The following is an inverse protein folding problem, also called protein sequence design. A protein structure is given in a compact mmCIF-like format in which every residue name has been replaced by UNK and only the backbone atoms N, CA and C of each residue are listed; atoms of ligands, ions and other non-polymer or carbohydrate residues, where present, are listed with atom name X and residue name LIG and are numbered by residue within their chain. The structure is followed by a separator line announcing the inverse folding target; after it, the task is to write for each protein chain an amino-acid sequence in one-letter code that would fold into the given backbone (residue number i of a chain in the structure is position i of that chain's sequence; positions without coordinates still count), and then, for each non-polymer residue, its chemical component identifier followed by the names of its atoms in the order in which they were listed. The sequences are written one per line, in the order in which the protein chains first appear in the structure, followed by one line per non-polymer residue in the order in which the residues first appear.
data_IF_399654250307
#
_entry.id   IF_399654250307
#
_cell.length_a   1.000
_cell.length_b   1.000
_cell.length_c   1.000
_cell.angle_alpha   90.00
_cell.angle_beta   90.00
_cell.angle_gamma   90.00
#
_symmetry.space_group_name_H-M   'P 1'
#
loop_
_entity.id
_entity.type
_entity.pdbx_description
1 polymer ?
#
# COMPACT_ATOMS: atom_id res chain seq x y z
N UNK A 1 5.07 -20.55 19.12
CA UNK A 1 4.01 -19.90 18.41
C UNK A 1 4.56 -19.61 17.09
N UNK A 2 4.26 -19.99 16.04
CA UNK A 2 4.74 -19.69 14.25
C UNK A 2 4.14 -18.66 13.78
N UNK A 3 4.96 -17.37 13.65
CA UNK A 3 4.50 -16.24 13.13
C UNK A 3 4.32 -16.51 11.69
N UNK A 4 2.88 -16.55 11.20
CA UNK A 4 2.67 -16.98 9.75
C UNK A 4 3.09 -15.79 8.41
N UNK A 5 4.48 -15.97 8.36
CA UNK A 5 4.85 -14.89 6.91
C UNK A 5 3.79 -14.77 6.59
N UNK A 6 3.37 -13.10 6.34
CA UNK A 6 1.84 -12.89 5.36
C UNK A 6 3.36 -12.41 4.24
N UNK A 7 3.00 -13.44 3.80
CA UNK A 7 3.41 -13.53 1.66
C UNK A 7 2.56 -12.51 0.77
N UNK A 8 3.87 -11.24 0.54
CA UNK A 8 3.16 -10.18 -0.02
C UNK A 8 3.28 -11.03 -1.79
N UNK A 9 2.32 -9.92 -2.63
CA UNK A 9 2.56 -11.07 -4.07
C UNK A 9 3.90 -9.91 -4.95
N UNK A 10 3.68 -8.79 -4.68
CA UNK A 10 5.00 -8.21 -5.03
C UNK A 10 6.24 -8.76 -4.85
N UNK A 11 6.13 -8.65 -3.57
CA UNK A 11 7.73 -9.27 -2.59
C UNK A 11 8.19 -10.59 -3.61
N UNK A 12 6.96 -11.49 -3.66
CA UNK A 12 7.53 -12.66 -4.17
C UNK A 12 7.80 -12.29 -5.49
N UNK A 13 7.15 -11.87 -6.64
CA UNK A 13 7.15 -11.49 -8.10
C UNK A 13 9.00 -10.68 -8.45
N UNK A 14 8.78 -9.74 -6.91
CA UNK A 14 9.88 -9.00 -7.45
C UNK A 14 11.35 -8.98 -6.55
N UNK A 15 12.63 -9.24 -6.81
CA UNK A 15 13.70 -9.45 -5.81
C UNK A 15 13.80 -8.17 -4.76
N UNK A 16 14.53 -8.56 -3.86
CA UNK A 16 14.87 -7.45 -3.15
C UNK A 16 15.84 -6.08 -4.23
N UNK A 17 17.21 -6.67 -4.67
CA UNK A 17 17.63 -5.98 -5.13
C UNK A 17 17.25 -4.91 -6.67
N UNK A 18 16.16 -5.39 -7.11
CA UNK A 18 15.14 -4.85 -8.43
C UNK A 18 14.05 -3.90 -7.72
N UNK A 19 13.62 -4.48 -6.52
CA UNK A 19 12.87 -3.15 -5.84
C UNK A 19 13.74 -2.15 -5.51
N UNK A 20 15.07 -2.47 -4.93
CA UNK A 20 15.65 -1.38 -4.43
C UNK A 20 16.40 -0.39 -5.91
N UNK A 21 16.28 -1.16 -6.66
CA UNK A 21 17.19 -0.35 -8.06
C UNK A 21 15.71 0.69 -8.48
N UNK A 22 14.64 0.04 -8.69
CA UNK A 22 13.18 0.62 -9.10
C UNK A 22 12.69 1.65 -8.12
N UNK A 23 13.03 1.72 -7.11
CA UNK A 23 12.52 2.91 -5.81
C UNK A 23 13.57 3.77 -6.12
N UNK A 24 15.12 3.43 -6.34
CA UNK A 24 16.16 4.60 -6.49
C UNK A 24 15.81 5.74 -7.66
N UNK A 25 15.70 4.95 -8.74
CA UNK A 25 15.25 5.45 -9.76
C UNK A 25 14.03 6.45 -9.83
N UNK A 26 13.44 6.12 -9.30
CA UNK A 26 11.92 6.37 -9.02
C UNK A 26 11.91 8.02 -8.08
N UNK A 27 12.58 7.34 -7.16
CA UNK A 27 12.97 8.68 -5.80
C UNK A 27 13.72 9.98 -6.77
N UNK A 28 14.32 9.44 -7.38
CA UNK A 28 15.59 10.60 -8.50
C UNK A 28 14.67 11.70 -9.13
N UNK A 29 13.38 10.81 -10.04
CA UNK A 29 12.76 11.76 -10.74
C UNK A 29 12.03 12.18 -10.02
N UNK A 30 11.41 11.84 -8.54
CA UNK A 30 10.30 12.39 -7.72
C UNK A 30 10.72 12.80 -6.47
N UNK A 31 11.92 13.43 -6.48
CA UNK A 31 12.40 13.53 -5.00
C UNK A 31 11.29 14.08 -4.15
N UNK A 32 10.24 14.81 -4.05
CA UNK A 32 9.00 15.29 -3.28
C UNK A 32 7.78 14.54 -2.96
N UNK A 33 8.02 13.04 -3.55
CA UNK A 33 7.30 11.64 -2.96
C UNK A 33 7.81 10.51 -3.00
N UNK A 34 6.90 9.43 -2.11
CA UNK A 34 7.32 8.37 -1.80
C UNK A 34 6.66 7.26 -3.12
N UNK A 35 7.61 6.35 -3.14
CA UNK A 35 6.87 5.05 -3.65
C UNK A 35 6.45 4.20 -2.76
N UNK A 36 4.90 3.68 -2.77
CA UNK A 36 4.36 3.06 -2.00
C UNK A 36 3.41 2.10 -2.70
N UNK A 37 3.87 0.61 -2.36
CA UNK A 37 3.10 -0.65 -3.01
C UNK A 37 2.18 -0.88 -2.23
N UNK A 38 0.55 -0.73 -2.89
CA UNK A 38 -0.07 -1.36 -2.09
C UNK A 38 -1.06 -2.66 -2.58
N UNK A 39 -1.11 -3.51 -1.92
CA UNK A 39 -1.99 -4.88 -1.99
C UNK A 39 -2.60 -5.10 -1.30
N UNK A 40 -3.81 -6.11 -1.70
CA UNK A 40 -5.05 -6.03 -0.78
C UNK A 40 -4.33 -7.48 0.00
N UNK A 41 -4.90 -7.45 1.19
CA UNK A 41 -4.26 -8.43 2.19
C UNK A 41 -4.82 -9.84 1.81
N UNK A 42 -3.99 -10.84 2.14
CA UNK A 42 -4.31 -12.73 1.70
C UNK A 42 -5.76 -12.74 2.14
N UNK A 43 -6.64 -12.23 3.62
CA UNK A 43 -7.23 -12.37 4.15
C UNK A 43 -8.42 -10.96 3.85
N UNK A 44 -7.99 -10.25 3.08
CA UNK A 44 -9.31 -9.19 2.78
C UNK A 44 -10.15 -9.32 1.99
N UNK A 45 -11.41 -8.66 2.41
CA UNK A 45 -12.53 -9.24 1.34
C UNK A 45 -12.81 -7.66 0.64
N UNK A 46 -11.40 -6.68 0.39
CA UNK A 46 -11.72 -5.99 -0.58
C UNK A 46 -12.01 -6.59 -2.02
N UNK A 47 -12.36 -5.87 -2.93
CA UNK A 47 -12.20 -6.38 -4.52
C UNK A 47 -11.10 -5.62 -4.83
N UNK A 48 -10.46 -6.22 -6.12
CA UNK A 48 -9.18 -6.27 -6.67
C UNK A 48 -8.59 -5.13 -6.88
N UNK A 49 -7.63 -4.40 -5.89
CA UNK A 49 -7.58 -2.86 -6.54
C UNK A 49 -6.52 -2.83 -7.90
N UNK A 50 -7.59 -1.60 -8.74
CA UNK A 50 -6.65 -1.96 -10.12
C UNK A 50 -5.32 -1.04 -10.05
N UNK A 51 -4.96 -0.63 -9.04
CA UNK A 51 -3.36 -0.23 -9.25
C UNK A 51 -2.46 -0.16 -7.98
N UNK A 52 -1.47 -1.10 -8.01
CA UNK A 52 -0.22 -1.68 -6.85
C UNK A 52 0.51 -0.54 -6.60
N UNK A 53 1.06 0.25 -6.94
CA UNK A 53 1.55 1.34 -7.21
C UNK A 53 1.25 2.82 -7.33
N UNK A 54 2.20 3.47 -6.16
CA UNK A 54 1.18 4.87 -5.81
C UNK A 54 2.35 6.00 -5.31
N UNK A 55 2.61 6.84 -5.68
CA UNK A 55 3.60 7.96 -5.73
C UNK A 55 2.40 8.99 -5.03
N UNK A 56 3.30 8.78 -3.77
CA UNK A 56 2.10 9.71 -2.27
C UNK A 56 3.02 10.91 -1.89
N UNK A 57 3.03 12.23 -2.19
CA UNK A 57 3.81 13.23 -2.01
C UNK A 57 4.00 13.81 -0.35
N UNK A 58 5.46 13.58 0.06
CA UNK A 58 5.69 13.79 1.03
C UNK A 58 4.66 14.56 2.48
N UNK A 59 3.92 15.48 2.01
CA UNK A 59 2.89 16.83 2.82
C UNK A 59 1.80 16.23 2.91
N UNK A 60 1.25 14.49 1.90
CA UNK A 60 -0.32 13.74 2.36
C UNK A 60 -0.21 12.76 3.44
N UNK A 61 -0.89 13.09 4.11
CA UNK A 61 -1.13 12.47 5.20
C UNK A 61 -1.28 10.79 4.73
N UNK A 62 -1.86 10.07 6.02
CA UNK A 62 -2.05 8.76 5.97
C UNK A 62 -4.06 8.50 5.81
N UNK A 63 -4.18 10.05 6.56
CA UNK A 63 -5.65 9.87 6.53
C UNK A 63 -6.10 10.24 4.64
N UNK A 64 -5.43 11.23 4.23
CA UNK A 64 -5.82 11.58 2.73
C UNK A 64 -5.53 10.47 2.06
N UNK A 65 -4.40 9.62 2.16
CA UNK A 65 -3.88 8.74 1.38
C UNK A 65 -5.08 7.55 1.68
N UNK A 66 -5.52 7.15 2.42
CA UNK A 66 -6.95 6.37 2.71
C UNK A 66 -8.02 6.59 1.81
N UNK A 67 -8.61 8.10 2.29
CA UNK A 67 -9.72 8.46 1.21
C UNK A 67 -9.24 8.04 -0.34
N UNK A 68 -8.11 8.68 -0.84
CA UNK A 68 -7.92 8.53 -2.24
C UNK A 68 -8.07 7.09 -2.66
N UNK A 69 -7.90 5.86 -1.88
CA UNK A 69 -7.57 4.54 -1.93
C UNK A 69 -9.14 4.15 -2.13
N UNK A 70 -9.57 4.72 -0.97
CA UNK A 70 -10.98 3.91 -0.81
C UNK A 70 -11.85 4.64 -2.33
N UNK A 71 -11.77 6.23 -3.05
CA UNK A 71 -12.06 6.43 -4.03
C UNK A 71 -12.22 5.78 -5.12
N UNK A 72 -10.70 5.02 -5.03
CA UNK A 72 -9.99 4.09 -6.43
C UNK A 72 -10.57 2.71 -6.14
N UNK A 73 -11.22 1.74 -5.16
CA UNK A 73 -11.34 1.15 -4.90
C UNK A 73 -13.08 0.78 -4.96
N UNK A 74 -13.60 1.91 -5.17
CA UNK A 74 -15.35 1.97 -5.37
C UNK A 74 -16.08 1.38 -4.01
N UNK A 75 -15.38 1.83 -2.99
CA UNK A 75 -16.02 0.76 -1.49
C UNK A 75 -17.29 1.52 -1.47
N UNK A 76 -18.61 0.59 -0.81
CA UNK A 76 -19.62 1.36 -0.06
C UNK A 76 -19.10 1.88 1.17
N UNK A 77 -19.64 2.90 1.82
CA UNK A 77 -19.89 3.37 2.70
C UNK A 77 -19.79 2.54 4.29
N UNK A 78 -20.86 1.55 4.01
CA UNK A 78 -20.48 0.72 5.14
C UNK A 78 -19.20 -0.21 5.14
N UNK A 79 -18.35 -0.03 4.34
CA UNK A 79 -16.72 -0.94 4.50
C UNK A 79 -15.74 -0.27 5.30
N UNK A 80 -15.62 -0.55 6.30
CA UNK A 80 -14.00 -0.28 6.71
C UNK A 80 -13.07 -0.39 6.23
N UNK A 81 -11.88 0.22 5.81
CA UNK A 81 -10.99 -0.45 5.00
C UNK A 81 -9.90 -0.03 6.21
N UNK A 82 -8.63 -0.54 6.03
CA UNK A 82 -7.51 -0.74 7.34
C UNK A 82 -6.08 -0.80 6.46
N UNK A 83 -5.30 0.30 7.16
CA UNK A 83 -4.08 -0.14 6.15
C UNK A 83 -2.93 -0.63 7.53
N UNK A 84 -1.98 -1.34 6.74
CA UNK A 84 -1.36 -2.46 7.60
C UNK A 84 0.32 -1.98 6.81
N UNK A 85 1.02 -1.49 7.10
CA UNK A 85 2.15 -1.32 7.44
C UNK A 85 3.53 -1.78 8.16
N UNK A 86 4.02 -3.16 7.26
CA UNK A 86 4.87 -4.13 8.43
C UNK A 86 4.33 -4.95 8.95
N UNK A 87 3.75 -4.47 10.56
CA UNK A 87 3.30 -5.77 11.34
C UNK A 87 2.30 -4.50 12.09
N UNK A 88 2.40 -3.55 11.78
CA UNK A 88 1.25 -2.83 12.71
C UNK A 88 0.30 -2.08 11.78
N UNK A 89 -0.90 -2.15 12.29
CA UNK A 89 -2.34 -1.30 11.83
C UNK A 89 -1.78 0.17 12.44
N UNK A 90 -1.93 0.57 11.03
CA UNK A 90 -1.51 2.17 10.82
C UNK A 90 -2.63 3.27 10.93
N UNK A 91 -3.42 2.63 11.01
CA UNK A 91 -5.36 3.27 10.56
C UNK A 91 -6.36 3.00 10.55
N UNK A 92 -7.40 3.13 11.44
CA UNK A 92 -8.83 2.68 11.19
C UNK A 92 -9.78 4.15 11.20
N UNK A 93 -10.07 4.02 9.89
CA UNK A 93 -10.87 5.20 9.92
C UNK A 93 -12.47 4.90 11.47
N UNK A 94 -12.69 5.87 11.87
CA UNK A 94 -13.46 6.15 12.51
C UNK A 94 -15.55 5.69 11.78
#
# INVERSE_FOLDING_TARGET
MTQAKTEWKYKKRKSLESRKVESQEIFQLYPKSVPVILEKAPNGRLPTAQKEKYLVPRSLTVADFLLMVQKNVLLHDDTSLYLIAGQEKVLSPR
#
